data_IF_559365916299
#
_entry.id   IF_559365916299
#
_cell.length_a   1.000
_cell.length_b   1.000
_cell.length_c   1.000
_cell.angle_alpha   90.00
_cell.angle_beta   90.00
_cell.angle_gamma   90.00
#
_symmetry.space_group_name_H-M   'P 1'
#
loop_
_entity.id
_entity.type
_entity.pdbx_description
1 polymer ?
#
# COMPACT_ATOMS: atom_id res chain seq x y z
N UNK A 1 41.16 -35.39 -67.00
CA UNK A 1 39.30 -34.44 -67.30
C UNK A 1 38.89 -34.48 -65.97
N UNK A 2 38.30 -32.60 -65.69
CA UNK A 2 37.85 -32.31 -64.52
C UNK A 2 36.47 -32.31 -64.17
N UNK A 3 36.40 -32.50 -62.86
CA UNK A 3 35.40 -32.26 -62.48
C UNK A 3 34.86 -31.94 -60.67
N UNK A 4 34.90 -30.62 -60.35
CA UNK A 4 34.16 -30.06 -58.95
C UNK A 4 33.38 -30.19 -59.05
N UNK A 5 32.80 -30.56 -57.48
CA UNK A 5 31.98 -30.01 -57.48
C UNK A 5 31.18 -30.37 -55.64
N UNK A 6 30.70 -28.69 -55.69
CA UNK A 6 31.15 -27.82 -54.00
C UNK A 6 30.13 -28.85 -52.57
N UNK A 7 30.98 -28.41 -51.64
CA UNK A 7 30.29 -29.00 -50.68
C UNK A 7 29.02 -27.74 -50.35
N UNK A 8 28.36 -28.22 -49.88
CA UNK A 8 27.21 -27.76 -49.60
C UNK A 8 27.55 -26.85 -48.23
N UNK A 9 27.26 -25.23 -48.19
CA UNK A 9 27.00 -24.12 -47.28
C UNK A 9 25.65 -24.35 -46.52
N UNK A 10 26.18 -24.89 -45.10
CA UNK A 10 24.89 -24.76 -44.46
C UNK A 10 24.95 -23.74 -43.71
N UNK A 11 24.26 -22.43 -44.01
CA UNK A 11 23.65 -21.95 -43.09
C UNK A 11 24.41 -21.40 -41.14
N UNK A 12 25.60 -20.57 -41.68
CA UNK A 12 25.68 -19.65 -40.48
C UNK A 12 24.77 -18.64 -40.12
N UNK A 13 23.48 -18.95 -39.81
CA UNK A 13 22.65 -17.81 -39.40
C UNK A 13 21.92 -18.20 -38.09
N UNK A 14 22.66 -19.04 -37.22
CA UNK A 14 22.40 -19.17 -35.65
C UNK A 14 22.95 -18.49 -34.70
N UNK A 15 23.33 -16.91 -35.10
CA UNK A 15 24.01 -16.16 -34.28
C UNK A 15 23.08 -14.93 -33.55
N UNK A 16 22.82 -15.30 -32.36
CA UNK A 16 22.27 -14.44 -31.27
C UNK A 16 21.12 -13.43 -31.70
N UNK A 17 19.90 -13.70 -31.38
CA UNK A 17 18.97 -13.13 -31.15
C UNK A 17 19.02 -13.07 -29.85
N UNK A 18 20.01 -12.08 -28.76
CA UNK A 18 20.33 -11.61 -27.80
C UNK A 18 19.30 -10.29 -27.66
N UNK A 19 18.07 -10.40 -27.51
CA UNK A 19 17.12 -9.03 -27.47
C UNK A 19 17.94 -8.17 -26.44
N UNK A 20 18.87 -7.61 -26.44
CA UNK A 20 18.92 -6.12 -25.49
C UNK A 20 17.46 -5.70 -25.11
N UNK A 21 16.95 -6.62 -23.95
CA UNK A 21 15.90 -5.60 -23.38
C UNK A 21 16.57 -4.56 -22.59
N UNK A 22 16.22 -3.04 -22.87
CA UNK A 22 16.49 -2.33 -22.22
C UNK A 22 16.58 -2.44 -20.78
N UNK A 23 17.30 -2.32 -19.66
CA UNK A 23 17.26 -2.29 -17.94
C UNK A 23 16.43 -1.86 -17.56
N UNK A 24 14.87 -2.67 -17.88
CA UNK A 24 13.85 -1.88 -16.98
C UNK A 24 13.84 -1.88 -15.91
N UNK A 25 13.47 -1.50 -14.71
CA UNK A 25 13.25 -1.23 -13.66
C UNK A 25 11.51 -2.01 -13.23
N UNK A 26 10.72 -2.27 -14.15
CA UNK A 26 9.75 -3.06 -14.08
C UNK A 26 9.72 -4.25 -14.76
N UNK A 27 9.02 -5.24 -13.62
CA UNK A 27 8.39 -6.99 -14.11
C UNK A 27 7.46 -6.84 -15.56
N UNK A 28 7.56 -7.91 -15.71
CA UNK A 28 6.51 -8.10 -16.92
C UNK A 28 4.82 -7.97 -16.20
N UNK A 29 3.96 -7.45 -17.08
CA UNK A 29 2.56 -7.46 -16.20
C UNK A 29 2.00 -8.99 -15.78
N UNK A 30 1.41 -8.67 -14.58
CA UNK A 30 1.27 -9.84 -13.98
C UNK A 30 -0.11 -10.11 -14.14
N UNK A 31 -0.93 -11.70 -14.26
CA UNK A 31 -2.43 -11.45 -14.26
C UNK A 31 -3.23 -11.43 -12.69
N UNK A 32 -4.53 -10.97 -12.96
CA UNK A 32 -5.34 -10.82 -12.56
C UNK A 32 -4.79 -11.97 -10.87
N UNK A 33 -4.83 -13.02 -11.41
CA UNK A 33 -5.52 -14.43 -10.06
C UNK A 33 -3.90 -13.94 -9.15
N UNK A 34 -2.51 -13.66 -9.80
CA UNK A 34 -1.21 -13.30 -9.05
C UNK A 34 -1.67 -11.78 -8.10
N UNK A 35 -2.21 -10.65 -8.80
CA UNK A 35 -2.10 -9.66 -8.03
C UNK A 35 -3.27 -9.94 -6.63
N UNK A 36 -4.27 -10.77 -6.73
CA UNK A 36 -5.40 -11.25 -5.92
C UNK A 36 -4.61 -11.88 -4.85
N UNK A 37 -3.25 -12.90 -4.93
CA UNK A 37 -2.74 -13.52 -3.93
C UNK A 37 -1.87 -13.05 -3.87
N UNK A 38 -1.41 -11.94 -4.29
CA UNK A 38 -0.11 -11.03 -3.40
C UNK A 38 -0.64 -9.96 -2.69
N UNK A 39 -1.96 -9.46 -2.72
CA UNK A 39 -2.85 -9.13 -1.77
C UNK A 39 -3.38 -9.15 -0.31
N UNK A 40 -3.46 -10.79 -0.59
CA UNK A 40 -3.85 -11.34 0.99
C UNK A 40 -2.60 -11.97 1.59
N UNK A 41 -1.14 -12.08 0.91
CA UNK A 41 -0.25 -11.93 1.64
C UNK A 41 0.48 -10.63 1.86
N UNK A 42 -0.32 -9.77 1.43
CA UNK A 42 0.83 -8.23 1.48
C UNK A 42 0.62 -7.47 2.46
N UNK A 43 -0.26 -8.11 3.73
CA UNK A 43 0.04 -6.87 5.23
C UNK A 43 0.41 -8.00 5.93
N UNK A 44 1.95 -7.64 6.16
CA UNK A 44 2.17 -8.11 7.29
C UNK A 44 1.88 -8.00 8.80
N UNK A 45 2.67 -8.93 9.61
CA UNK A 45 1.69 -9.01 10.85
C UNK A 45 1.82 -7.90 11.77
N UNK A 46 3.13 -7.47 11.91
CA UNK A 46 3.49 -5.84 12.23
C UNK A 46 3.28 -4.69 11.92
N UNK A 47 2.08 -4.77 10.76
CA UNK A 47 1.67 -3.98 10.26
C UNK A 47 -0.33 -3.99 10.72
N UNK A 48 -0.84 -5.09 11.20
CA UNK A 48 -1.23 -5.47 12.03
C UNK A 48 -1.68 -4.68 13.49
N UNK A 49 -0.56 -4.62 13.73
CA UNK A 49 -0.40 -4.54 15.10
C UNK A 49 -0.50 -2.89 15.36
N UNK A 50 0.62 -2.25 13.97
CA UNK A 50 0.47 -0.54 14.25
C UNK A 50 -0.79 -0.46 13.40
N UNK A 51 -1.26 -0.70 13.22
CA UNK A 51 -3.19 -0.50 12.26
C UNK A 51 -3.98 -0.22 13.54
N UNK A 52 -4.25 -1.92 13.70
CA UNK A 52 -4.67 -2.01 15.48
C UNK A 52 -4.53 -0.97 16.92
N UNK A 53 -3.38 -0.54 16.42
CA UNK A 53 -3.07 0.68 17.60
C UNK A 53 -3.47 1.91 16.51
N UNK A 54 -3.49 2.44 15.58
CA UNK A 54 -4.51 3.22 15.39
C UNK A 54 -5.96 3.25 15.32
N UNK A 55 -6.56 2.25 14.90
CA UNK A 55 -7.68 2.29 15.13
C UNK A 55 -8.53 2.46 17.10
N UNK A 56 -7.65 1.83 17.30
CA UNK A 56 -7.43 1.63 19.03
C UNK A 56 -7.64 3.30 19.94
N UNK A 57 -6.70 4.22 19.23
CA UNK A 57 -6.77 5.82 19.21
C UNK A 57 -8.24 6.42 18.37
N UNK A 58 -8.18 6.11 17.46
CA UNK A 58 -9.44 6.15 17.17
C UNK A 58 -10.63 6.38 17.81
N UNK A 59 -10.95 5.31 18.64
CA UNK A 59 -11.76 4.77 19.25
C UNK A 59 -12.17 5.56 20.65
N UNK A 60 -10.40 5.81 21.00
CA UNK A 60 -10.66 6.51 22.47
C UNK A 60 -10.63 7.62 22.11
N UNK A 61 -10.68 8.75 21.29
CA UNK A 61 -10.80 9.92 20.27
C UNK A 61 -11.98 10.67 20.25
N UNK A 62 -12.82 9.32 20.00
CA UNK A 62 -14.30 9.13 19.16
C UNK A 62 -15.19 9.08 20.90
N UNK A 63 -14.98 8.80 21.57
CA UNK A 63 -15.65 8.14 22.89
C UNK A 63 -14.95 9.38 23.67
N UNK A 64 -13.81 10.42 23.90
CA UNK A 64 -13.61 11.84 24.76
C UNK A 64 -14.80 12.70 23.93
N UNK A 65 -14.54 12.72 23.01
CA UNK A 65 -15.47 13.60 22.16
C UNK A 65 -17.17 13.66 22.88
N UNK A 66 -17.30 12.48 22.56
CA UNK A 66 -18.98 12.12 22.87
C UNK A 66 -19.15 12.42 24.72
N UNK A 67 -17.66 11.95 24.79
CA UNK A 67 -18.12 12.25 26.81
C UNK A 67 -18.14 14.24 26.86
N UNK A 68 -17.45 14.72 26.30
CA UNK A 68 -17.09 16.36 26.11
C UNK A 68 -18.48 17.16 25.70
N UNK A 69 -19.69 16.08 25.45
CA UNK A 69 -20.30 16.94 25.42
C UNK A 69 -20.74 17.81 23.60
N UNK A 70 -19.69 17.40 22.66
CA UNK A 70 -19.05 18.18 21.83
C UNK A 70 -20.22 18.64 21.05
N UNK A 71 -20.46 19.79 20.29
CA UNK A 71 -21.56 19.54 19.15
C UNK A 71 -21.90 19.13 18.37
N UNK A 72 -20.73 18.39 17.38
CA UNK A 72 -20.29 17.20 16.48
C UNK A 72 -19.42 16.18 17.12
N UNK A 73 -20.84 14.77 17.32
CA UNK A 73 -20.16 13.20 17.51
C UNK A 73 -19.30 12.85 16.45
N UNK A 74 -18.63 12.27 17.06
CA UNK A 74 -17.32 12.27 15.65
C UNK A 74 -18.01 10.00 15.54
N UNK A 75 -17.94 9.67 14.32
CA UNK A 75 -18.22 8.31 14.10
C UNK A 75 -17.44 6.96 15.48
N UNK A 76 -18.06 6.58 15.41
CA UNK A 76 -17.45 5.29 16.29
C UNK A 76 -16.64 4.34 15.54
N UNK A 77 -16.76 4.60 14.60
CA UNK A 77 -15.91 3.46 13.86
C UNK A 77 -15.71 4.17 12.73
N UNK A 78 -14.23 4.28 12.33
CA UNK A 78 -13.46 4.35 11.49
C UNK A 78 -14.35 4.28 9.88
N UNK A 79 -15.06 3.22 10.14
CA UNK A 79 -15.55 2.31 8.31
C UNK A 79 -16.76 2.98 7.98
N UNK A 80 -17.26 3.66 8.69
CA UNK A 80 -18.91 4.24 8.30
C UNK A 80 -18.93 5.01 6.77
N UNK A 81 -18.13 5.34 6.16
CA UNK A 81 -18.37 5.71 4.87
C UNK A 81 -16.96 7.07 4.17
N UNK A 82 -16.32 6.68 3.35
CA UNK A 82 -15.10 6.97 2.82
C UNK A 82 -15.09 8.27 3.04
N UNK A 83 -16.32 9.10 2.42
CA UNK A 83 -16.25 10.53 2.21
C UNK A 83 -16.59 11.37 3.39
N UNK A 84 -17.00 10.36 4.70
CA UNK A 84 -17.54 11.01 6.36
C UNK A 84 -15.97 10.79 6.72
N UNK A 85 -15.09 9.69 6.18
CA UNK A 85 -13.68 9.32 6.44
C UNK A 85 -12.34 10.36 6.91
N UNK A 86 -13.10 11.46 5.30
CA UNK A 86 -11.66 12.30 4.72
C UNK A 86 -11.84 13.57 6.14
N UNK A 87 -12.93 13.74 6.04
CA UNK A 87 -13.64 14.89 7.30
C UNK A 87 -13.61 14.57 8.20
N UNK A 88 -12.93 12.89 8.91
CA UNK A 88 -13.33 13.44 10.52
C UNK A 88 -11.61 12.78 10.78
N UNK A 89 -11.36 12.42 9.90
CA UNK A 89 -9.45 12.18 9.81
C UNK A 89 -8.73 13.64 9.98
N UNK A 90 -9.16 14.58 9.01
CA UNK A 90 -8.61 15.98 9.27
C UNK A 90 -8.81 16.40 11.10
N UNK A 91 -10.05 16.33 11.42
CA UNK A 91 -10.29 16.69 12.82
C UNK A 91 -9.69 15.09 13.79
N UNK A 92 -9.27 14.16 13.37
CA UNK A 92 -8.97 13.50 14.87
C UNK A 92 -7.13 13.68 14.45
N UNK A 93 -6.68 13.54 13.13
CA UNK A 93 -4.93 14.15 13.34
C UNK A 93 -4.67 15.69 14.16
N UNK A 94 -5.30 16.69 14.20
CA UNK A 94 -5.07 17.58 14.82
C UNK A 94 -5.72 17.79 16.12
N UNK A 95 -6.27 16.59 16.66
CA UNK A 95 -6.21 16.33 18.36
C UNK A 95 -5.81 15.44 19.16
N UNK A 96 -5.53 14.74 18.32
CA UNK A 96 -4.70 13.59 18.50
C UNK A 96 -3.58 13.93 19.29
N UNK A 97 -2.94 13.50 20.98
CA UNK A 97 -1.76 14.15 21.70
C UNK A 97 -1.31 12.77 21.60
N UNK A 98 -0.11 12.64 22.53
CA UNK A 98 0.59 11.67 22.80
C UNK A 98 0.04 11.86 24.59
N UNK A 99 0.67 10.76 25.34
CA UNK A 99 -0.07 10.85 27.10
C UNK A 99 0.57 11.93 27.22
N UNK A 100 1.54 12.02 27.36
CA UNK A 100 2.67 13.65 27.46
C UNK A 100 1.98 14.76 27.06
N UNK A 101 1.05 14.57 26.69
CA UNK A 101 0.04 16.18 26.27
C UNK A 101 0.86 17.20 24.79
N UNK A 102 2.08 16.08 24.71
CA UNK A 102 2.37 16.80 23.21
C UNK A 102 1.66 16.06 22.46
N UNK A 103 2.15 16.85 20.77
CA UNK A 103 1.72 16.39 19.77
C UNK A 103 2.59 15.36 19.11
N UNK A 104 1.98 14.77 18.26
CA UNK A 104 2.62 13.35 17.55
C UNK A 104 3.59 14.20 16.59
N UNK A 105 4.96 13.62 16.21
CA UNK A 105 5.66 13.38 15.12
C UNK A 105 5.03 13.44 14.02
N UNK A 106 5.39 14.17 13.13
CA UNK A 106 4.71 13.56 11.42
C UNK A 106 4.58 12.68 10.62
N UNK A 107 5.52 12.13 10.55
CA UNK A 107 5.90 10.44 10.75
C UNK A 107 4.84 9.66 11.24
N UNK A 108 5.20 9.64 12.73
CA UNK A 108 3.87 9.14 13.54
C UNK A 108 2.15 9.39 13.02
N UNK A 109 2.04 10.94 12.93
CA UNK A 109 0.44 11.01 12.53
C UNK A 109 0.40 10.64 10.93
N UNK A 110 1.32 10.64 9.85
CA UNK A 110 1.25 9.59 9.28
C UNK A 110 1.07 8.35 8.91
N UNK A 111 1.89 7.79 9.84
CA UNK A 111 1.65 5.97 10.09
C UNK A 111 0.29 5.86 10.49
N UNK A 112 -0.16 6.30 11.60
CA UNK A 112 -1.84 6.49 12.06
C UNK A 112 -2.57 6.62 10.25
N UNK A 113 -2.61 7.87 10.24
CA UNK A 113 -3.51 8.15 9.32
C UNK A 113 -3.51 6.73 7.76
N UNK A 114 -2.07 6.17 7.44
CA UNK A 114 -2.28 5.21 6.62
C UNK A 114 -2.67 3.91 7.51
N UNK A 115 -2.72 3.48 8.74
CA UNK A 115 -2.98 2.54 9.16
C UNK A 115 -4.84 2.35 9.49
N UNK A 116 -4.97 3.97 9.37
CA UNK A 116 -6.99 3.55 9.50
C UNK A 116 -7.54 3.47 7.76
N UNK A 117 -6.50 4.34 7.16
CA UNK A 117 -6.91 4.28 5.52
C UNK A 117 -6.35 2.24 4.95
N UNK A 118 -5.91 1.84 5.60
CA UNK A 118 -5.38 0.51 5.35
C UNK A 118 -6.98 -0.65 5.87
N UNK A 119 -7.51 0.48 6.15
CA UNK A 119 -8.57 -0.79 7.02
C UNK A 119 -9.83 -0.78 6.55
N UNK A 120 -9.93 0.41 5.73
CA UNK A 120 -10.86 1.59 4.87
C UNK A 120 -11.04 0.69 3.54
N UNK A 121 -10.24 0.08 2.63
CA UNK A 121 -10.09 -0.65 1.79
C UNK A 121 -10.71 -1.37 1.48
#
# INVERSE_FOLDING_TARGET
MAAQTAAPNLSMAQAAQRHHHPRSQLAAPKDNEAVLAAQKSAIPETDKKSTDWACRIWEQWSLSRKQSHCSYPAPSHPYSDKSTLDSWLSKFLLEICRKDGNEYPPNTLYFVACGILSKVR
#
